data_IF_471094184152
#
_entry.id   IF_471094184152
#
_cell.length_a   1.000
_cell.length_b   1.000
_cell.length_c   1.000
_cell.angle_alpha   90.00
_cell.angle_beta   90.00
_cell.angle_gamma   90.00
#
_symmetry.space_group_name_H-M   'P 1'
#
loop_
_entity.id
_entity.type
_entity.pdbx_description
1 polymer ?
#
# COMPACT_ATOMS: atom_id res chain seq x y z
N UNK A 1 -16.98 1.92 -1.23
CA UNK A 1 -15.90 0.80 -0.93
C UNK A 1 -14.45 0.62 -0.54
N UNK A 2 -14.24 0.25 0.70
CA UNK A 2 -12.53 0.24 1.29
C UNK A 2 -11.79 -0.73 0.61
N UNK A 3 -10.88 -0.42 -0.01
CA UNK A 3 -10.14 -1.45 -0.60
C UNK A 3 -8.93 -1.45 0.43
N UNK A 4 -8.07 -2.15 1.59
CA UNK A 4 -7.31 -2.37 1.67
C UNK A 4 -5.98 -3.34 1.09
N UNK A 5 -5.13 -2.79 0.39
CA UNK A 5 -4.17 -2.95 -0.48
C UNK A 5 -2.18 -2.79 -0.31
N UNK A 6 -2.64 -2.74 1.40
CA UNK A 6 -1.12 -2.32 2.30
C UNK A 6 -0.25 -3.88 1.78
N UNK A 7 -0.82 -4.84 1.19
CA UNK A 7 0.16 -5.82 0.67
C UNK A 7 0.29 -5.68 -1.18
N UNK A 8 -0.48 -4.77 -1.64
CA UNK A 8 -0.19 -4.96 -3.37
C UNK A 8 0.83 -5.06 -3.89
N UNK A 9 2.09 -4.86 -3.47
CA UNK A 9 3.58 -4.93 -3.51
C UNK A 9 3.90 -6.44 -4.10
N UNK A 10 3.21 -7.22 -2.51
CA UNK A 10 4.18 -8.76 -2.57
C UNK A 10 3.26 -9.27 -3.44
N UNK A 11 3.58 -9.42 -4.64
CA UNK A 11 2.96 -10.37 -5.64
C UNK A 11 4.25 -12.05 -6.07
N UNK A 12 4.01 -12.44 -6.60
CA UNK A 12 4.53 -13.86 -6.89
C UNK A 12 5.68 -13.18 -8.25
N UNK A 13 6.45 -13.50 -8.14
CA UNK A 13 7.54 -12.93 -9.73
C UNK A 13 6.38 -13.00 -10.86
N UNK A 14 6.50 -12.06 -11.88
CA UNK A 14 5.93 -12.06 -12.70
C UNK A 14 4.56 -11.98 -13.01
N UNK A 15 4.09 -11.67 -11.84
CA UNK A 15 2.46 -11.08 -11.39
C UNK A 15 2.33 -9.82 -11.20
N UNK A 16 1.00 -9.14 -12.04
CA UNK A 16 1.17 -7.81 -11.32
C UNK A 16 -0.09 -7.91 -10.41
N UNK A 17 -0.51 -6.79 -9.56
CA UNK A 17 -1.62 -6.06 -8.98
C UNK A 17 -1.99 -5.78 -10.02
N UNK A 18 -3.77 -5.75 -9.73
CA UNK A 18 -4.82 -4.74 -10.39
C UNK A 18 -5.29 -4.24 -9.14
N UNK A 19 -5.07 -2.66 -8.73
CA UNK A 19 -5.55 -2.25 -8.19
C UNK A 19 -7.68 -1.62 -8.17
N UNK A 20 -8.29 -2.18 -7.18
CA UNK A 20 -9.50 -2.04 -7.58
C UNK A 20 -9.94 -0.83 -7.74
N UNK A 21 -9.47 0.71 -7.92
CA UNK A 21 -9.61 1.75 -8.25
C UNK A 21 -9.90 1.62 -9.93
N UNK A 22 -8.82 0.75 -10.63
CA UNK A 22 -8.20 0.44 -12.23
C UNK A 22 -9.10 -0.05 -12.81
N UNK A 23 -10.21 -0.54 -11.83
CA UNK A 23 -10.94 -2.35 -12.84
C UNK A 23 -11.70 -1.60 -14.20
N UNK A 24 -12.83 0.20 -13.27
CA UNK A 24 -13.77 0.54 -14.03
C UNK A 24 -13.93 2.13 -13.50
N UNK A 25 -14.77 3.19 -14.23
CA UNK A 25 -14.80 4.38 -13.55
C UNK A 25 -15.83 4.54 -12.38
N UNK A 26 -16.67 3.45 -12.45
CA UNK A 26 -16.88 3.09 -11.21
C UNK A 26 -16.45 2.51 -10.19
N UNK A 27 -15.66 1.75 -10.00
CA UNK A 27 -14.60 1.31 -9.10
C UNK A 27 -14.22 2.18 -8.48
N UNK A 28 -13.20 3.40 -9.47
CA UNK A 28 -12.74 4.67 -8.67
C UNK A 28 -13.14 5.16 -8.41
N UNK A 29 -14.77 5.88 -8.86
CA UNK A 29 -15.61 6.86 -8.33
C UNK A 29 -16.22 6.17 -6.69
N UNK A 30 -16.25 5.34 -6.54
CA UNK A 30 -16.89 4.55 -5.23
C UNK A 30 -15.26 4.09 -4.17
N UNK A 31 -13.97 3.93 -4.77
CA UNK A 31 -12.61 3.77 -3.83
C UNK A 31 -12.64 4.82 -2.58
N UNK A 32 -11.47 4.04 -1.95
CA UNK A 32 -11.43 4.65 -0.93
C UNK A 32 -9.94 3.20 -0.62
N UNK A 33 -8.69 3.53 -1.40
CA UNK A 33 -7.93 2.82 -1.21
C UNK A 33 -6.86 3.19 -0.32
N UNK A 34 -6.30 2.15 0.58
CA UNK A 34 -5.62 1.87 1.53
C UNK A 34 -3.91 1.25 0.94
N UNK A 35 -3.25 1.98 1.30
CA UNK A 35 -2.13 1.95 1.10
C UNK A 35 -0.36 2.18 1.62
N UNK A 36 0.27 1.63 2.10
CA UNK A 36 1.43 1.96 2.67
C UNK A 36 2.72 0.65 2.11
N UNK A 37 3.97 1.81 2.50
CA UNK A 37 4.87 0.91 2.73
C UNK A 37 5.40 0.04 3.75
N UNK A 38 5.11 0.07 4.64
CA UNK A 38 5.16 -0.61 6.17
C UNK A 38 5.25 -2.04 5.96
N UNK A 39 4.38 -2.26 5.12
CA UNK A 39 4.72 -4.47 4.71
C UNK A 39 5.62 -4.44 3.79
N UNK A 40 5.46 -3.68 2.76
CA UNK A 40 6.63 -3.77 1.94
C UNK A 40 7.72 -3.69 1.98
N UNK A 41 7.70 -2.99 2.64
CA UNK A 41 10.02 -2.90 2.79
C UNK A 41 9.80 -2.51 4.14
N UNK A 42 9.01 -3.57 5.43
CA UNK A 42 9.50 -3.94 6.58
C UNK A 42 9.67 -2.58 7.73
N UNK A 43 8.80 -1.92 7.17
CA UNK A 43 9.50 -0.21 8.30
C UNK A 43 7.77 0.06 8.91
N UNK A 44 7.49 -1.22 9.84
CA UNK A 44 6.02 -1.25 10.34
C UNK A 44 6.31 -0.30 11.32
N UNK A 45 7.44 -0.18 11.55
CA UNK A 45 7.48 0.78 13.27
C UNK A 45 7.52 2.15 12.98
N UNK A 46 7.31 2.54 11.76
CA UNK A 46 7.09 4.13 11.01
C UNK A 46 6.02 4.19 11.09
N UNK A 47 4.85 3.97 10.88
CA UNK A 47 3.49 3.87 11.35
C UNK A 47 2.67 5.04 10.35
N UNK A 48 2.91 4.64 9.08
CA UNK A 48 2.94 5.29 8.25
C UNK A 48 1.98 4.80 6.88
N UNK A 49 0.83 5.69 6.47
CA UNK A 49 0.34 5.28 5.20
C UNK A 49 -0.70 6.28 4.54
N UNK A 50 -0.87 6.01 3.31
CA UNK A 50 -1.57 7.03 2.23
C UNK A 50 -3.24 6.06 2.15
N UNK A 51 -3.75 7.27 1.92
CA UNK A 51 -5.47 7.07 1.89
C UNK A 51 -5.35 7.84 0.63
N UNK A 52 -6.02 7.22 -0.88
CA UNK A 52 -6.32 7.69 -2.03
C UNK A 52 -7.76 7.76 -2.31
N UNK A 53 -8.28 8.54 -2.64
CA UNK A 53 -9.87 8.86 -2.80
C UNK A 53 -9.59 9.97 -4.23
N UNK A 54 -10.03 8.88 -5.36
CA UNK A 54 -10.31 9.77 -6.61
C UNK A 54 -11.31 11.13 -6.20
N UNK A 55 -12.39 10.29 -6.26
CA UNK A 55 -13.96 10.80 -6.12
C UNK A 55 -13.99 12.36 -4.96
N UNK A 56 -14.00 13.84 -5.52
CA UNK A 56 -13.30 14.97 -4.60
C UNK A 56 -14.57 15.24 -3.50
N UNK A 57 -15.50 14.77 -3.59
CA UNK A 57 -16.45 14.43 -2.70
C UNK A 57 -16.31 14.04 -1.52
N UNK A 58 -15.94 12.38 -1.60
CA UNK A 58 -15.49 11.33 -1.03
C UNK A 58 -14.14 11.57 -0.39
N UNK A 59 -13.00 12.40 -0.72
CA UNK A 59 -12.08 12.46 -0.80
C UNK A 59 -12.07 13.79 0.52
N UNK A 60 -13.08 14.57 0.21
CA UNK A 60 -13.25 15.77 1.30
C UNK A 60 -13.67 14.99 2.64
N UNK A 61 -14.72 14.21 2.34
CA UNK A 61 -15.15 13.49 3.87
C UNK A 61 -14.31 12.51 4.30
N UNK A 62 -13.74 11.52 3.65
CA UNK A 62 -12.40 11.50 4.60
C UNK A 62 -11.29 12.36 5.07
N UNK A 63 -10.62 13.06 4.69
CA UNK A 63 -9.84 13.79 4.75
C UNK A 63 -10.21 14.98 6.29
N UNK A 64 -11.08 15.03 6.03
CA UNK A 64 -11.92 15.66 7.38
C UNK A 64 -12.17 14.65 8.55
N UNK A 65 -12.70 13.66 8.72
CA UNK A 65 -12.49 12.43 9.53
C UNK A 65 -11.28 11.85 9.82
N UNK A 66 -10.43 11.83 9.39
CA UNK A 66 -9.03 11.45 9.60
C UNK A 66 -8.71 12.94 10.58
N UNK A 67 -8.46 14.04 9.90
CA UNK A 67 -8.09 15.04 10.73
C UNK A 67 -9.26 15.24 12.06
N UNK A 68 -10.01 14.89 12.14
CA UNK A 68 -11.16 15.06 13.61
C UNK A 68 -10.50 13.89 14.77
N UNK A 69 -10.36 13.03 13.66
CA UNK A 69 -10.00 11.93 14.89
C UNK A 69 -7.96 11.86 15.03
N UNK A 70 -7.67 13.22 14.79
CA UNK A 70 -6.15 13.33 14.83
C UNK A 70 -5.33 12.19 14.13
N UNK A 71 -5.27 11.90 13.14
CA UNK A 71 -4.11 10.18 12.58
C UNK A 71 -3.73 10.79 11.24
N UNK A 72 -4.19 12.36 10.66
CA UNK A 72 -3.48 12.41 9.59
C UNK A 72 -2.34 12.89 9.57
N UNK A 73 -1.80 13.32 10.28
CA UNK A 73 -0.24 13.80 10.49
C UNK A 73 1.01 12.53 10.70
N UNK A 74 1.55 12.01 9.77
CA UNK A 74 2.53 10.97 9.92
C UNK A 74 3.78 11.88 10.86
N UNK A 75 4.67 10.40 11.94
CA UNK A 75 5.27 10.98 12.51
C UNK A 75 7.03 11.53 11.50
N UNK A 76 7.97 12.54 12.19
CA UNK A 76 8.66 13.06 11.69
C UNK A 76 9.67 12.21 10.87
N UNK A 77 9.99 11.12 10.77
CA UNK A 77 10.51 10.06 9.78
C UNK A 77 9.77 9.32 8.93
N UNK A 78 8.77 8.92 9.18
CA UNK A 78 7.74 8.08 8.38
C UNK A 78 7.83 8.40 6.84
N UNK A 79 7.50 9.91 6.73
CA UNK A 79 7.73 10.65 5.23
C UNK A 79 9.47 10.34 4.54
N UNK A 80 10.12 10.42 5.06
CA UNK A 80 11.74 10.17 4.26
C UNK A 80 11.74 8.78 4.35
N UNK A 81 11.33 8.11 4.93
CA UNK A 81 11.32 6.91 4.44
C UNK A 81 10.43 6.06 3.57
N UNK A 82 9.55 6.67 3.77
CA UNK A 82 8.25 6.28 2.55
C UNK A 82 8.89 6.91 0.96
N UNK A 83 9.35 7.94 1.19
CA UNK A 83 10.00 8.64 -0.11
C UNK A 83 11.11 7.17 -0.72
N UNK A 84 12.35 7.30 0.50
CA UNK A 84 13.57 6.55 -0.03
C UNK A 84 12.64 4.40 -0.42
N UNK A 85 11.81 4.48 0.53
CA UNK A 85 11.84 2.69 -0.17
C UNK A 85 10.94 2.89 -1.43
N UNK A 86 10.14 4.22 -1.84
CA UNK A 86 9.60 3.78 -3.14
C UNK A 86 10.21 4.54 -4.36
N UNK A 87 11.38 5.40 -3.97
CA UNK A 87 12.23 5.60 -4.55
C UNK A 87 13.22 4.74 -4.85
N UNK A 88 13.94 3.93 -4.16
CA UNK A 88 15.19 3.08 -4.24
C UNK A 88 14.75 1.82 -3.76
N UNK A 89 13.78 1.54 -3.24
CA UNK A 89 13.58 -0.45 -2.84
C UNK A 89 13.02 -1.30 -3.87
N UNK A 90 13.41 -0.74 -5.25
CA UNK A 90 12.88 -1.64 -6.10
C UNK A 90 13.68 -3.30 -5.90
N UNK A 91 15.09 -2.46 -6.20
CA UNK A 91 15.67 -4.19 -5.90
C UNK A 91 15.56 -4.87 -4.67
N UNK A 92 15.34 -4.41 -3.89
CA UNK A 92 15.61 -5.20 -2.60
C UNK A 92 13.78 -5.63 -2.52
N UNK A 93 12.86 -5.39 -3.14
CA UNK A 93 11.31 -5.88 -2.94
C UNK A 93 11.39 -7.21 -4.11
N UNK A 94 12.23 -7.29 -5.39
CA UNK A 94 12.49 -7.74 -6.13
C UNK A 94 13.33 -9.32 -5.34
N UNK A 95 14.43 -8.72 -4.51
CA UNK A 95 15.11 -9.99 -4.01
C UNK A 95 13.64 -10.58 -3.11
N UNK A 96 12.94 -10.28 -2.38
CA UNK A 96 11.93 -10.30 -1.41
C UNK A 96 10.88 -10.99 -1.77
N UNK A 97 10.30 -11.03 -2.67
CA UNK A 97 9.36 -10.95 -3.78
C UNK A 97 9.97 -13.05 -4.27
N UNK A 98 11.24 -12.74 -4.56
CA UNK A 98 11.96 -14.00 -5.23
C UNK A 98 12.13 -14.89 -3.63
N UNK A 99 12.64 -14.57 -2.94
CA UNK A 99 12.66 -15.35 -0.93
C UNK A 99 11.23 -15.67 -1.02
N UNK A 100 10.15 -14.94 -0.54
CA UNK A 100 8.80 -15.25 -0.10
C UNK A 100 8.08 -16.34 -1.43
N UNK A 101 8.56 -16.35 -2.79
CA UNK A 101 7.79 -17.16 -3.73
C UNK A 101 8.47 -18.80 -3.03
N UNK A 102 9.89 -18.73 -2.97
CA UNK A 102 10.49 -19.97 -3.35
C UNK A 102 10.42 -20.33 -1.40
N UNK A 103 9.75 -19.81 -0.23
CA UNK A 103 9.43 -20.22 0.85
C UNK A 103 7.94 -20.88 0.51
N UNK A 104 6.80 -19.86 -0.05
CA UNK A 104 5.98 -20.37 -0.71
C UNK A 104 5.79 -21.95 -1.31
N UNK A 105 6.81 -22.11 -2.53
CA UNK A 105 7.18 -23.11 -2.77
C UNK A 105 7.04 -24.74 -2.36
N UNK A 106 8.34 -24.34 -1.52
CA UNK A 106 9.36 -25.58 -0.18
C UNK A 106 7.88 -26.24 0.69
N UNK A 107 7.00 -24.85 0.90
CA UNK A 107 5.38 -25.63 1.88
C UNK A 107 4.91 -26.09 1.12
N UNK A 108 4.75 -25.85 -0.02
CA UNK A 108 3.65 -26.38 -1.27
C UNK A 108 4.07 -27.77 -1.25
N UNK A 109 5.13 -28.18 -1.08
CA UNK A 109 5.64 -29.49 -1.24
C UNK A 109 5.53 -30.45 -0.50
N UNK A 110 5.60 -29.47 0.78
CA UNK A 110 5.53 -30.24 2.30
C UNK A 110 4.57 -30.92 2.56
#
# INVERSE_FOLDING_TARGET
MVSDEIHCDLTDPGKEYIPFASVSDVCRDISITCVAPTKTFNIAGLQTAAVIVPHKNLRHKVWRALNTDEVAEPNAFAVLAAEAAYNYGDKWLDELRGYIYNNKRIVNEY
#
